data_IF_180288998080
#
_entry.id   IF_180288998080
#
_cell.length_a   1.000
_cell.length_b   1.000
_cell.length_c   1.000
_cell.angle_alpha   90.00
_cell.angle_beta   90.00
_cell.angle_gamma   90.00
#
_symmetry.space_group_name_H-M   'P 1'
#
loop_
_entity.id
_entity.type
_entity.pdbx_description
1 polymer ?
#
# COMPACT_ATOMS: atom_id res chain seq x y z
N UNK A 1 -17.84 -8.92 -7.58
CA UNK A 1 -16.83 -8.99 -6.13
C UNK A 1 -15.65 -10.13 -6.20
N UNK A 2 -14.48 -9.49 -5.94
CA UNK A 2 -13.51 -10.58 -5.43
C UNK A 2 -12.65 -10.32 -4.33
N UNK A 3 -12.23 -11.04 -3.55
CA UNK A 3 -11.28 -11.15 -2.53
C UNK A 3 -9.94 -11.48 -2.85
N UNK A 4 -9.29 -10.33 -2.58
CA UNK A 4 -7.59 -9.76 -3.18
C UNK A 4 -6.76 -9.78 -2.06
N UNK A 5 -5.49 -10.28 -2.25
CA UNK A 5 -3.94 -9.89 -1.10
C UNK A 5 -3.08 -9.79 -2.08
N UNK A 6 -2.67 -8.36 -1.56
CA UNK A 6 -1.33 -7.84 -2.43
C UNK A 6 -0.47 -7.89 -1.09
N UNK A 7 0.44 -8.60 -1.94
CA UNK A 7 2.04 -8.77 -1.15
C UNK A 7 2.99 -7.64 -1.36
N UNK A 8 3.56 -6.58 -0.30
CA UNK A 8 4.38 -6.03 -0.92
C UNK A 8 5.61 -6.23 -0.12
N UNK A 9 6.49 -7.11 -1.00
CA UNK A 9 7.99 -7.53 -0.39
C UNK A 9 9.03 -6.65 -1.03
N UNK A 10 9.17 -5.66 -1.18
CA UNK A 10 10.65 -5.46 -1.69
C UNK A 10 10.24 -4.43 -1.14
N UNK A 11 12.32 -3.17 -0.76
CA UNK A 11 12.29 -2.48 0.09
C UNK A 11 12.70 -0.99 -1.21
N UNK A 12 11.71 -1.12 -1.97
CA UNK A 12 11.97 -0.19 -3.11
C UNK A 12 11.17 0.35 -3.24
N UNK A 13 11.20 1.76 -3.54
CA UNK A 13 9.70 2.96 -3.07
C UNK A 13 9.06 3.24 -4.20
N UNK A 14 9.75 2.78 -5.59
CA UNK A 14 9.03 2.93 -6.57
C UNK A 14 8.14 1.62 -7.26
N UNK A 15 8.74 0.43 -6.34
CA UNK A 15 8.03 -0.61 -6.43
C UNK A 15 6.22 -0.83 -5.31
N UNK A 16 7.13 -0.29 -4.09
CA UNK A 16 5.82 -0.25 -2.93
C UNK A 16 4.77 1.31 -3.38
N UNK A 17 4.95 1.95 -4.56
CA UNK A 17 4.25 3.22 -5.37
C UNK A 17 3.15 1.99 -5.97
N UNK A 18 3.56 1.14 -6.64
CA UNK A 18 3.22 0.17 -7.50
C UNK A 18 1.93 -0.27 -7.09
N UNK A 19 2.42 -1.03 -5.78
CA UNK A 19 0.99 -1.96 -4.97
C UNK A 19 0.37 -1.10 -4.02
N UNK A 20 0.86 0.27 -3.76
CA UNK A 20 -0.24 1.47 -3.18
C UNK A 20 -1.12 1.65 -4.22
N UNK A 21 -1.15 1.76 -5.38
CA UNK A 21 -1.70 2.45 -6.59
C UNK A 21 -2.57 0.96 -7.02
N UNK A 22 -2.07 0.44 -7.12
CA UNK A 22 -2.60 -1.49 -7.18
C UNK A 22 -4.08 -1.45 -6.26
N UNK A 23 -3.54 -1.41 -5.12
CA UNK A 23 -4.75 -1.49 -4.27
C UNK A 23 -6.13 -0.91 -4.33
N UNK A 24 -5.78 0.69 -4.53
CA UNK A 24 -6.36 2.23 -4.92
C UNK A 24 -7.23 1.73 -5.73
N UNK A 25 -6.93 1.31 -7.14
CA UNK A 25 -7.36 0.80 -8.07
C UNK A 25 -7.99 -0.33 -8.27
N UNK A 26 -7.94 -1.30 -7.22
CA UNK A 26 -8.84 -2.45 -7.34
C UNK A 26 -9.96 -2.36 -6.08
N UNK A 27 -10.04 -1.48 -5.40
CA UNK A 27 -11.21 -0.53 -4.53
C UNK A 27 -12.09 -0.09 -5.43
N UNK A 28 -11.66 1.10 -5.97
CA UNK A 28 -12.09 1.71 -7.23
C UNK A 28 -12.86 0.75 -7.99
N UNK A 29 -12.65 -0.09 -8.30
CA UNK A 29 -13.43 -1.32 -9.03
C UNK A 29 -14.50 -2.13 -8.50
N UNK A 30 -14.16 -2.33 -6.53
CA UNK A 30 -15.35 -2.56 -5.87
C UNK A 30 -14.84 -3.93 -5.77
N UNK A 31 -13.89 -4.11 -5.83
CA UNK A 31 -13.48 -5.50 -4.90
C UNK A 31 -12.68 -5.71 -3.65
N UNK A 32 -12.75 -6.24 -2.55
CA UNK A 32 -12.27 -6.67 -1.52
C UNK A 32 -10.68 -6.79 -1.31
N UNK A 33 -10.48 -5.86 -1.66
CA UNK A 33 -8.33 -5.84 -1.51
C UNK A 33 -7.60 -5.34 0.32
N UNK A 34 -6.85 -6.12 0.18
CA UNK A 34 -5.62 -6.15 1.79
C UNK A 34 -4.21 -5.89 0.86
N UNK A 35 -3.62 -4.96 1.57
CA UNK A 35 -2.11 -4.86 1.69
C UNK A 35 -1.85 -5.10 2.75
N UNK A 36 -0.43 -6.19 2.43
CA UNK A 36 0.16 -6.59 3.34
C UNK A 36 2.07 -6.74 3.27
N UNK A 37 2.35 -5.81 3.65
CA UNK A 37 3.47 -5.31 3.84
C UNK A 37 4.66 -6.03 4.45
N UNK A 38 5.42 -6.57 4.08
CA UNK A 38 6.32 -8.05 4.75
C UNK A 38 8.03 -7.69 4.15
N UNK A 39 8.67 -8.28 4.55
CA UNK A 39 9.87 -8.78 3.61
C UNK A 39 10.89 -7.15 3.92
N UNK A 40 11.89 -6.82 2.84
CA UNK A 40 12.09 -5.76 3.42
C UNK A 40 11.49 -4.09 2.81
N UNK A 41 10.17 -4.48 2.44
CA UNK A 41 9.42 -3.49 2.12
C UNK A 41 9.28 -2.61 3.34
N UNK A 42 8.81 -3.39 5.16
CA UNK A 42 8.13 -2.74 6.22
C UNK A 42 9.28 -1.86 6.08
N UNK A 43 10.63 -1.62 6.08
CA UNK A 43 11.10 -0.22 6.27
C UNK A 43 10.79 0.90 5.69
N UNK A 44 9.93 0.81 4.63
CA UNK A 44 9.20 1.63 3.62
C UNK A 44 8.37 2.78 4.96
N UNK A 45 7.61 1.44 5.25
CA UNK A 45 6.65 2.96 6.53
C UNK A 45 6.73 3.53 7.07
N UNK A 46 8.22 3.45 7.49
CA UNK A 46 8.47 5.04 8.40
C UNK A 46 8.74 6.36 7.31
N UNK A 47 9.13 5.50 6.73
CA UNK A 47 9.96 6.86 5.50
C UNK A 47 8.60 7.51 4.85
N UNK A 48 7.57 6.38 4.39
CA UNK A 48 5.95 7.43 4.01
C UNK A 48 5.07 7.68 5.21
N UNK A 49 5.65 7.95 6.49
CA UNK A 49 5.15 7.90 7.35
C UNK A 49 5.21 9.79 8.01
N UNK A 50 6.62 10.49 6.71
CA UNK A 50 7.07 11.76 7.36
C UNK A 50 6.68 12.61 6.50
N UNK A 51 5.95 13.42 6.32
CA UNK A 51 5.33 14.71 5.39
C UNK A 51 6.39 14.86 4.11
N UNK A 52 6.34 15.09 3.18
CA UNK A 52 7.22 15.64 2.16
C UNK A 52 7.76 13.96 1.15
N UNK A 53 7.61 13.03 1.75
CA UNK A 53 7.86 11.63 1.15
C UNK A 53 7.12 11.24 -0.06
N UNK A 54 7.89 11.26 -1.16
CA UNK A 54 7.24 10.53 -2.38
C UNK A 54 6.25 9.68 -2.09
N UNK A 55 4.99 10.00 -2.50
CA UNK A 55 3.76 8.86 -2.27
C UNK A 55 3.26 8.64 -0.82
N UNK A 56 3.46 9.40 0.16
CA UNK A 56 3.15 9.68 1.71
C UNK A 56 1.37 9.76 1.50
N UNK A 57 1.17 10.89 0.45
CA UNK A 57 -0.01 10.28 0.67
C UNK A 57 -1.36 9.65 -0.28
N UNK A 58 -0.54 8.65 -0.79
CA UNK A 58 -0.93 7.19 -1.40
C UNK A 58 -1.03 5.96 0.12
N UNK A 59 -0.10 6.22 0.54
CA UNK A 59 0.00 5.47 1.72
C UNK A 59 -1.30 5.98 2.81
N UNK A 60 -1.37 7.42 3.08
CA UNK A 60 -1.96 7.77 3.98
C UNK A 60 -3.62 7.42 3.52
N UNK A 61 -3.78 7.47 2.37
CA UNK A 61 -5.46 6.94 1.71
C UNK A 61 -5.45 5.60 1.83
N UNK A 62 -4.21 4.70 1.60
CA UNK A 62 -4.36 3.29 2.07
C UNK A 62 -4.73 3.10 3.75
N UNK A 63 -3.86 3.71 4.35
CA UNK A 63 -4.30 3.49 5.67
C UNK A 63 -5.70 3.74 6.49
N UNK A 64 -6.49 5.38 5.60
CA UNK A 64 -7.59 6.04 6.19
C UNK A 64 -8.63 4.85 5.31
N UNK A 65 -8.34 4.26 4.42
CA UNK A 65 -9.43 3.47 3.63
C UNK A 65 -9.23 1.85 4.09
N UNK A 66 -8.42 1.34 4.83
CA UNK A 66 -8.36 0.08 5.85
C UNK A 66 -8.25 -0.52 5.13
N UNK A 67 -7.53 -0.35 4.21
CA UNK A 67 -6.58 -1.38 3.09
C UNK A 67 -5.13 -2.46 3.80
N UNK A 68 -4.85 -1.67 4.57
CA UNK A 68 -3.55 -2.43 4.98
C UNK A 68 -4.41 -3.09 6.22
N UNK A 69 -3.52 -4.03 6.20
CA UNK A 69 -3.65 -5.45 7.29
C UNK A 69 -2.18 -5.90 7.68
N UNK A 70 -2.27 -6.70 9.02
CA UNK A 70 -1.42 -6.92 9.78
C UNK A 70 -1.56 -5.49 11.05
#
# INVERSE_FOLDING_TARGET
MKKIAVFAFQGELMCFAHALLNVLDLKSKGHEVKLIIEGSATALIEQLGKEGTPFAPLYAKVRADGILAG
#
